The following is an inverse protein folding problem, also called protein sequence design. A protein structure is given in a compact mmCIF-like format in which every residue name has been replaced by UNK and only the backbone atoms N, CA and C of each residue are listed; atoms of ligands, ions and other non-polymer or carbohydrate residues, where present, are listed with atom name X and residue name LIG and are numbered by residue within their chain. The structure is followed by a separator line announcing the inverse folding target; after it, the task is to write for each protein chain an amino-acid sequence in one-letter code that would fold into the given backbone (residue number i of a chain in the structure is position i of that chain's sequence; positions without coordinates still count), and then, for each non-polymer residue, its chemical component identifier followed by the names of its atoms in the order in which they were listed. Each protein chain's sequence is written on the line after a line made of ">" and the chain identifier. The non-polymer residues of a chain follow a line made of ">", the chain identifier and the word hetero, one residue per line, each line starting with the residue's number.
data_IF_425966875114
#
_entry.id   IF_425966875114
#
_cell.length_a   1.000
_cell.length_b   1.000
_cell.length_c   1.000
_cell.angle_alpha   90.00
_cell.angle_beta   90.00
_cell.angle_gamma   90.00
#
_symmetry.space_group_name_H-M   'P 1'
#
loop_
_entity.id
_entity.type
_entity.pdbx_description
1 polymer ?
#
# COMPACT_ATOMS: atom_id res chain seq x y z
N UNK A 1 -12.24 1.21 -5.98
CA UNK A 1 -11.49 1.78 -5.09
C UNK A 1 -12.19 2.25 -4.07
N UNK A 2 -11.98 1.78 -3.00
CA UNK A 2 -13.04 1.82 -1.78
C UNK A 2 -12.80 3.48 -1.00
N UNK A 3 -11.16 3.83 -1.53
CA UNK A 3 -10.55 5.09 -1.02
C UNK A 3 -11.36 6.48 -2.21
N UNK A 4 -12.18 6.41 -3.22
CA UNK A 4 -12.00 6.90 -4.03
C UNK A 4 -13.10 8.74 -3.50
N UNK A 5 -12.80 9.38 -3.81
CA UNK A 5 -13.37 10.44 -3.03
C UNK A 5 -12.53 10.84 -1.84
N UNK A 6 -11.49 9.79 -0.80
CA UNK A 6 -11.24 10.49 0.03
C UNK A 6 -9.19 10.41 -0.06
N UNK A 7 -9.31 9.99 -0.91
CA UNK A 7 -7.54 9.60 -1.35
C UNK A 7 -6.45 10.68 -1.73
N UNK A 8 -5.97 10.96 -0.59
CA UNK A 8 -4.36 11.65 -1.04
C UNK A 8 -3.76 12.11 -2.34
N UNK A 9 -3.43 10.97 -2.91
CA UNK A 9 -3.32 10.58 -4.21
C UNK A 9 -4.11 11.38 -5.96
N UNK A 10 -5.49 11.36 -5.38
CA UNK A 10 -6.19 12.24 -6.09
C UNK A 10 -6.38 13.48 -6.03
N UNK A 11 -6.59 14.37 -4.80
CA UNK A 11 -6.62 15.37 -4.04
C UNK A 11 -5.41 16.29 -4.85
N UNK A 12 -3.87 15.59 -4.35
CA UNK A 12 -2.87 16.03 -5.16
C UNK A 12 -2.88 16.39 -6.13
N UNK A 13 -3.09 15.16 -7.24
CA UNK A 13 -3.53 15.11 -8.58
C UNK A 13 -4.35 16.05 -9.72
N UNK A 14 -5.29 16.49 -8.65
CA UNK A 14 -6.21 17.04 -9.12
C UNK A 14 -5.91 19.03 -8.62
N UNK A 15 -4.98 18.91 -7.23
CA UNK A 15 -4.35 20.10 -6.91
C UNK A 15 -3.62 20.36 -7.58
N UNK A 16 -2.25 19.54 -8.09
CA UNK A 16 -1.21 19.95 -8.20
C UNK A 16 -0.51 19.29 -9.53
N UNK A 17 -1.47 18.31 -9.71
CA UNK A 17 -0.89 17.52 -11.52
C UNK A 17 -1.17 18.37 -12.35
N UNK A 18 -0.62 17.91 -13.77
CA UNK A 18 -1.08 17.64 -14.60
C UNK A 18 -2.52 17.17 -15.39
N UNK A 19 -3.19 17.82 -16.11
CA UNK A 19 -4.61 17.49 -16.82
C UNK A 19 -4.29 16.54 -17.72
N UNK A 20 -3.42 15.76 -17.79
CA UNK A 20 -3.35 14.58 -18.78
C UNK A 20 -1.97 13.57 -18.59
N UNK A 21 -2.11 12.45 -18.81
CA UNK A 21 -1.02 11.40 -18.98
C UNK A 21 -0.18 10.93 -19.91
N UNK A 22 0.71 11.28 -19.91
CA UNK A 22 1.91 11.23 -21.22
C UNK A 22 2.52 9.59 -21.27
N UNK A 23 1.92 8.58 -20.26
CA UNK A 23 2.57 7.53 -20.42
C UNK A 23 1.56 6.53 -20.81
N UNK A 24 1.82 5.44 -21.99
CA UNK A 24 1.32 4.94 -23.21
C UNK A 24 1.48 3.83 -22.75
N UNK A 25 2.86 2.41 -22.51
CA UNK A 25 2.74 1.70 -21.87
C UNK A 25 2.14 1.03 -20.91
N UNK A 26 2.04 -0.36 -20.51
CA UNK A 26 1.15 -1.64 -19.96
C UNK A 26 2.01 -1.07 -18.82
N UNK A 27 1.09 -0.71 -17.10
CA UNK A 27 0.91 -0.63 -16.22
C UNK A 27 1.46 -2.04 -15.64
N UNK A 28 2.70 -1.83 -14.52
CA UNK A 28 2.60 -2.95 -13.57
C UNK A 28 1.53 -3.57 -13.11
N UNK A 29 1.43 -5.21 -13.00
CA UNK A 29 0.55 -5.08 -12.26
C UNK A 29 0.77 -6.30 -10.80
N UNK A 30 0.40 -6.10 -9.49
CA UNK A 30 1.12 -6.68 -8.82
C UNK A 30 -0.26 -7.83 -8.14
N UNK A 31 0.36 -8.70 -7.51
CA UNK A 31 -0.71 -9.95 -6.86
C UNK A 31 -1.34 -9.66 -5.90
N UNK A 32 -2.48 -10.13 -5.81
CA UNK A 32 -3.06 -10.12 -4.98
C UNK A 32 -2.38 -11.03 -3.45
N UNK A 33 -2.67 -9.90 -2.45
CA UNK A 33 -2.05 -11.04 -0.85
C UNK A 33 -3.01 -10.89 0.52
N UNK A 34 -2.47 -12.14 0.70
CA UNK A 34 -3.61 -12.56 2.26
C UNK A 34 -2.44 -11.83 3.20
N UNK A 35 -3.20 -10.59 3.95
CA UNK A 35 -2.67 -10.08 4.83
C UNK A 35 -3.21 -10.32 6.78
N UNK A 36 -4.75 -11.05 6.14
CA UNK A 36 -5.39 -11.32 7.63
C UNK A 36 -6.88 -10.48 7.20
N UNK A 37 -7.92 -10.90 8.00
CA UNK A 37 -9.29 -10.87 7.91
C UNK A 37 -9.47 -9.07 7.77
N UNK A 38 -8.77 -7.91 8.79
CA UNK A 38 -8.53 -6.80 8.95
C UNK A 38 -8.36 -6.06 7.38
N UNK A 39 -7.48 -6.10 7.02
CA UNK A 39 -6.65 -5.23 5.78
C UNK A 39 -6.25 -5.96 4.75
N UNK A 40 -7.41 -5.17 3.47
CA UNK A 40 -7.20 -5.89 2.36
C UNK A 40 -5.76 -5.44 1.93
N UNK A 41 -5.50 -6.75 1.02
CA UNK A 41 -4.10 -6.66 0.08
C UNK A 41 -4.69 -7.44 -1.28
N UNK A 42 -5.88 -7.39 -1.57
CA UNK A 42 -6.55 -7.20 -3.10
C UNK A 42 -5.62 -6.41 -4.20
N UNK A 43 -5.59 -5.31 -3.73
CA UNK A 43 -5.98 -4.63 -4.79
C UNK A 43 -3.83 -3.35 -4.72
N UNK A 44 -2.89 -4.07 -4.64
CA UNK A 44 -2.00 -4.07 -4.29
C UNK A 44 -0.91 -3.38 -5.62
N UNK A 45 -1.56 -3.23 -6.57
CA UNK A 45 -0.91 -2.29 -7.80
C UNK A 45 -1.17 -1.03 -7.57
N UNK A 46 -2.36 -0.83 -6.49
CA UNK A 46 -2.07 1.15 -6.12
C UNK A 46 -1.41 1.07 -5.18
N UNK A 47 -0.88 0.32 -4.70
CA UNK A 47 0.13 0.63 -3.49
C UNK A 47 1.25 1.17 -4.14
N UNK A 48 1.59 3.05 -3.92
CA UNK A 48 2.58 3.78 -4.06
C UNK A 48 3.96 3.57 -3.75
N UNK A 49 4.58 2.25 -2.27
CA UNK A 49 5.46 1.99 -1.99
C UNK A 49 6.27 3.20 -1.01
N UNK A 50 5.08 4.37 -0.37
CA UNK A 50 5.64 5.36 -0.02
C UNK A 50 5.97 4.68 1.90
N UNK A 51 5.82 3.32 1.89
CA UNK A 51 6.27 2.97 2.98
C UNK A 51 5.73 3.51 4.59
N UNK A 52 4.69 4.11 4.37
CA UNK A 52 3.55 4.61 5.80
C UNK A 52 3.38 3.33 6.26
N UNK A 53 2.46 2.02 5.68
CA UNK A 53 1.76 1.42 6.55
C UNK A 53 3.30 -0.02 7.34
N UNK A 54 4.12 0.13 6.48
CA UNK A 54 5.40 -0.83 6.98
C UNK A 54 6.11 0.13 8.29
N UNK A 55 6.27 1.36 8.23
CA UNK A 55 6.74 2.70 9.55
C UNK A 55 5.87 2.34 10.68
N UNK A 56 4.60 2.46 10.42
CA UNK A 56 3.22 2.30 11.17
C UNK A 56 3.78 1.18 12.00
N UNK A 57 3.72 -0.16 11.37
CA UNK A 57 3.59 -1.56 12.00
C UNK A 57 5.54 -0.96 12.50
N UNK A 58 6.57 -0.91 12.35
CA UNK A 58 7.58 -0.73 13.19
C UNK A 58 7.46 0.10 14.72
N UNK A 59 6.90 1.39 14.63
CA UNK A 59 7.00 2.57 14.73
C UNK A 59 5.99 3.15 15.83
N UNK A 60 4.57 2.41 15.54
CA UNK A 60 3.33 2.87 16.39
C UNK A 60 2.77 1.35 16.85
N UNK A 61 2.50 0.73 15.88
CA UNK A 61 2.09 -0.76 16.80
C UNK A 61 3.36 -1.82 17.28
N UNK A 62 4.20 -1.19 16.95
CA UNK A 62 5.74 -1.37 17.85
C UNK A 62 5.62 -3.46 17.33
N UNK A 63 5.34 -3.84 16.19
CA UNK A 63 5.80 -5.02 15.34
C UNK A 63 5.98 -4.78 13.75
N UNK A 64 7.22 -5.58 13.36
CA UNK A 64 7.77 -5.73 12.19
C UNK A 64 6.70 -6.63 11.12
N UNK A 65 5.56 -6.31 10.96
CA UNK A 65 5.08 -7.60 10.37
C UNK A 65 4.71 -7.24 8.83
N UNK A 66 5.02 -6.05 8.55
CA UNK A 66 5.19 -5.75 6.71
C UNK A 66 6.69 -5.30 6.65
N UNK A 67 7.08 -5.28 5.74
CA UNK A 67 8.34 -5.00 4.87
C UNK A 67 8.16 -5.08 3.39
N UNK A 68 9.27 -4.04 2.33
CA UNK A 68 9.29 -4.04 0.90
C UNK A 68 10.84 -5.01 0.85
N UNK A 69 9.73 -6.35 -0.01
CA UNK A 69 10.33 -6.96 -1.28
C UNK A 69 10.91 -6.49 -2.05
N UNK A 70 12.23 -7.33 -2.91
CA UNK A 70 12.51 -6.63 -4.40
C UNK A 70 13.10 -5.27 -4.81
N UNK A 71 13.30 -5.17 -5.84
CA UNK A 71 13.87 -3.67 -5.98
C UNK A 71 13.16 -3.39 -7.00
N UNK A 72 13.56 -1.66 -7.54
CA UNK A 72 12.86 -0.88 -8.76
C UNK A 72 11.32 -1.48 -8.76
N UNK A 73 11.07 -1.32 -9.83
CA UNK A 73 9.54 -1.59 -10.62
C UNK A 73 8.94 -2.76 -9.80
N UNK A 74 9.67 -4.13 -9.32
CA UNK A 74 9.57 -5.08 -8.90
C UNK A 74 9.48 -4.90 -7.54
N UNK A 75 9.75 -4.17 -6.88
CA UNK A 75 9.18 -3.72 -5.15
C UNK A 75 7.77 -3.72 -4.91
N UNK A 76 7.54 -5.01 -4.01
CA UNK A 76 6.41 -5.13 -2.87
C UNK A 76 6.69 -4.76 -1.76
N UNK A 77 5.11 -4.08 -1.28
CA UNK A 77 5.03 -4.34 0.33
C UNK A 77 4.22 -5.82 0.38
N UNK A 78 4.48 -6.43 1.32
CA UNK A 78 4.40 -7.85 1.81
C UNK A 78 4.49 -8.03 3.26
N UNK A 79 3.78 -8.94 3.77
CA UNK A 79 3.83 -9.40 5.27
C UNK A 79 5.16 -10.44 4.89
N UNK A 80 6.01 -10.67 6.12
CA UNK A 80 6.89 -12.38 6.15
C UNK A 80 6.01 -13.14 6.13
N UNK A 81 7.03 -13.99 5.12
CA UNK A 81 6.63 -15.89 4.65
C UNK A 81 5.86 -16.62 5.84
N UNK A 82 4.51 -16.41 5.72
CA UNK A 82 3.78 -16.98 6.41
C UNK A 82 2.83 -16.78 8.11
N UNK A 83 3.70 -15.36 7.62
CA UNK A 83 2.55 -14.21 8.23
C UNK A 83 1.11 -13.55 7.98
N UNK A 84 0.35 -13.11 8.49
CA UNK A 84 -0.46 -12.15 8.73
C UNK A 84 -0.10 -11.02 9.35
N UNK A 85 -0.58 -9.76 9.14
CA UNK A 85 -1.05 -9.08 9.91
C UNK A 85 -1.75 -8.88 11.43
N UNK A 86 -1.21 -9.02 12.35
CA UNK A 86 -2.18 -9.66 13.67
C UNK A 86 -2.10 -8.34 14.89
N UNK A 87 -1.21 -7.44 14.86
CA UNK A 87 -1.60 -6.37 15.74
C UNK A 87 -3.04 -5.80 16.11
N UNK A 88 -3.15 -5.99 16.91
CA UNK A 88 -4.67 -4.86 17.65
C UNK A 88 -4.56 -3.51 16.84
N UNK A 89 -3.59 -3.17 16.31
CA UNK A 89 -3.54 -1.58 16.12
C UNK A 89 -3.72 -1.72 14.57
N UNK A 90 -3.07 -2.95 14.00
CA UNK A 90 -3.98 -3.74 12.26
C UNK A 90 -4.41 -2.87 11.60
N UNK A 91 -5.70 -2.27 11.84
CA UNK A 91 -6.81 -1.55 11.06
C UNK A 91 -6.44 -0.15 10.27
N UNK A 92 -6.04 0.30 11.61
CA UNK A 92 -5.19 1.41 11.76
C UNK A 92 -4.19 1.65 10.34
N UNK A 93 -3.82 0.26 9.86
CA UNK A 93 -2.75 0.86 8.43
C UNK A 93 -3.47 1.31 7.29
N UNK A 94 -4.93 1.03 7.17
CA UNK A 94 -5.90 1.99 6.47
C UNK A 94 -5.58 3.28 5.93
N UNK A 95 -5.62 3.94 6.52
CA UNK A 95 -5.95 5.15 7.42
C UNK A 95 -4.68 6.25 6.95
N UNK A 96 -3.07 5.26 7.49
CA UNK A 96 -2.33 5.97 7.21
C UNK A 96 -1.61 6.80 6.38
#
# INVERSE_FOLDING_TARGET
>A
CDQGGECQLQDLAVGYGGSGSRFKESKRIVSKKELGPLVSAAEMSRCIHCTRCVRFGQEIAGVMELGMAGRGEHSEIMAFVGSTVDSELSGNMIDV
#
